data_IF_683864868539
#
_entry.id   IF_683864868539
#
_cell.length_a   1.000
_cell.length_b   1.000
_cell.length_c   1.000
_cell.angle_alpha   90.00
_cell.angle_beta   90.00
_cell.angle_gamma   90.00
#
_symmetry.space_group_name_H-M   'P 1'
#
loop_
_entity.id
_entity.type
_entity.pdbx_description
1 polymer ?
#
# COMPACT_ATOMS: atom_id res chain seq x y z
N UNK A 1 -27.11 -4.28 -21.47
CA UNK A 1 -25.98 -4.77 -21.17
C UNK A 1 -26.52 -5.16 -20.02
N UNK A 2 -26.61 -6.71 -19.58
CA UNK A 2 -26.77 -7.17 -18.07
C UNK A 2 -26.08 -6.42 -17.14
N UNK A 3 -24.76 -6.24 -17.17
CA UNK A 3 -23.93 -6.06 -16.35
C UNK A 3 -23.30 -4.82 -17.01
N UNK A 4 -23.14 -4.04 -16.32
CA UNK A 4 -22.30 -2.62 -16.27
C UNK A 4 -21.41 -2.20 -14.83
N UNK A 5 -20.20 -1.85 -15.56
CA UNK A 5 -18.90 -1.41 -14.73
C UNK A 5 -18.50 0.00 -14.53
N UNK A 6 -18.42 0.35 -13.57
CA UNK A 6 -18.39 1.94 -13.42
C UNK A 6 -17.05 1.65 -12.32
N UNK A 7 -16.01 2.83 -12.33
CA UNK A 7 -15.13 2.83 -11.75
C UNK A 7 -15.57 4.37 -10.71
N UNK A 8 -14.80 4.10 -9.23
CA UNK A 8 -14.99 4.93 -8.36
C UNK A 8 -15.30 5.95 -9.06
N UNK A 9 -13.83 6.50 -9.44
CA UNK A 9 -14.22 7.94 -9.59
C UNK A 9 -15.24 8.45 -10.45
N UNK A 10 -16.15 7.67 -11.25
CA UNK A 10 -17.02 7.94 -12.15
C UNK A 10 -18.11 7.94 -11.58
N UNK A 11 -18.49 7.66 -10.29
CA UNK A 11 -19.61 7.91 -9.15
C UNK A 11 -20.66 8.90 -8.56
N UNK A 12 -19.76 10.26 -9.40
CA UNK A 12 -19.60 11.62 -8.75
C UNK A 12 -20.05 12.31 -10.07
N UNK A 13 -19.69 12.02 -11.40
CA UNK A 13 -19.72 12.81 -12.85
C UNK A 13 -21.40 11.90 -13.20
N UNK A 14 -21.30 10.42 -13.42
CA UNK A 14 -22.40 9.75 -13.65
C UNK A 14 -23.35 9.29 -12.63
N UNK A 15 -23.45 10.45 -11.51
CA UNK A 15 -24.35 9.68 -9.96
C UNK A 15 -25.76 10.04 -11.05
N UNK A 16 -26.13 11.21 -11.39
CA UNK A 16 -27.57 11.54 -11.93
C UNK A 16 -28.18 10.61 -13.13
N UNK A 17 -27.36 10.18 -13.96
CA UNK A 17 -27.64 9.11 -15.19
C UNK A 17 -27.81 7.69 -14.70
N UNK A 18 -26.82 7.42 -13.72
CA UNK A 18 -27.15 5.85 -12.92
C UNK A 18 -28.66 5.79 -11.64
N UNK A 19 -28.78 6.82 -11.66
CA UNK A 19 -30.27 7.11 -10.41
C UNK A 19 -31.17 7.11 -11.29
N UNK A 20 -31.20 7.86 -12.33
CA UNK A 20 -32.15 7.54 -13.59
C UNK A 20 -31.96 6.31 -13.92
N UNK A 21 -30.91 5.44 -14.43
CA UNK A 21 -31.46 3.91 -14.28
C UNK A 21 -31.66 3.55 -13.71
N UNK A 22 -31.57 3.24 -12.44
CA UNK A 22 -32.11 2.28 -11.27
C UNK A 22 -33.54 2.74 -11.02
N UNK A 23 -33.91 4.20 -11.19
CA UNK A 23 -35.40 4.33 -10.84
C UNK A 23 -36.53 4.08 -12.21
N UNK A 24 -35.86 3.28 -13.04
CA UNK A 24 -36.62 2.43 -14.16
C UNK A 24 -35.90 1.28 -13.91
N UNK A 25 -34.99 1.04 -13.59
CA UNK A 25 -34.75 -0.96 -13.80
C UNK A 25 -34.41 -1.70 -12.54
N UNK A 26 -34.89 -2.84 -12.39
CA UNK A 26 -34.56 -4.01 -11.29
C UNK A 26 -33.42 -4.06 -10.81
N UNK A 27 -32.27 -3.23 -10.46
CA UNK A 27 -30.69 -3.42 -10.96
C UNK A 27 -30.15 -3.77 -9.00
N UNK A 28 -29.20 -4.60 -9.22
CA UNK A 28 -28.31 -4.84 -7.93
C UNK A 28 -27.27 -3.83 -7.99
N UNK A 29 -26.63 -3.38 -7.31
CA UNK A 29 -25.45 -2.54 -7.28
C UNK A 29 -24.66 -2.83 -6.26
N UNK A 30 -23.77 -3.86 -6.84
CA UNK A 30 -22.46 -3.87 -5.94
C UNK A 30 -21.50 -2.84 -6.31
N UNK A 31 -20.52 -2.70 -5.01
CA UNK A 31 -19.85 -1.97 -4.74
C UNK A 31 -18.69 -2.90 -4.14
N UNK A 32 -17.93 -2.47 -4.87
CA UNK A 32 -16.30 -3.92 -5.12
C UNK A 32 -15.40 -2.61 -4.24
N UNK A 33 -14.32 -3.17 -3.21
CA UNK A 33 -13.21 -2.15 -2.51
C UNK A 33 -14.16 -1.76 -1.78
N UNK A 34 -15.09 -2.14 -1.15
CA UNK A 34 -15.99 -0.58 -0.31
C UNK A 34 -15.56 -0.19 0.70
N UNK A 35 -14.35 -0.16 1.03
CA UNK A 35 -13.46 0.73 2.12
C UNK A 35 -13.07 1.81 1.82
N UNK A 36 -13.36 1.92 0.44
CA UNK A 36 -12.92 3.52 -0.43
C UNK A 36 -14.15 4.55 -0.67
N UNK A 37 -15.95 3.99 0.31
CA UNK A 37 -16.53 4.60 0.44
C UNK A 37 -17.37 4.72 1.79
N UNK A 38 -16.34 4.59 2.79
CA UNK A 38 -16.18 4.27 4.20
C UNK A 38 -16.06 6.11 4.73
N UNK A 39 -16.14 7.02 4.50
CA UNK A 39 -16.13 8.34 4.92
C UNK A 39 -17.73 8.75 4.45
N UNK A 40 -18.33 9.01 5.43
CA UNK A 40 -19.54 9.66 5.35
C UNK A 40 -19.75 11.24 4.51
N UNK A 41 -18.29 11.61 5.01
CA UNK A 41 -18.24 13.26 4.36
C UNK A 41 -17.74 13.20 3.48
N UNK A 42 -17.16 12.25 2.52
CA UNK A 42 -15.91 12.09 1.27
C UNK A 42 -17.31 11.88 -0.09
N UNK A 43 -16.92 12.46 -1.11
CA UNK A 43 -17.52 12.91 -2.80
C UNK A 43 -18.13 11.39 -2.83
N UNK A 44 -17.03 10.60 -3.22
CA UNK A 44 -17.60 8.82 -3.27
C UNK A 44 -18.45 8.70 -2.62
N UNK A 45 -18.51 8.50 -0.82
CA UNK A 45 -19.56 8.09 -0.07
C UNK A 45 -20.85 8.70 0.27
N UNK A 46 -21.06 10.24 -0.26
CA UNK A 46 -21.99 10.89 -0.23
C UNK A 46 -23.14 9.98 -1.40
N UNK A 47 -22.28 9.99 -2.92
CA UNK A 47 -22.77 9.60 -4.28
C UNK A 47 -22.86 8.09 -4.31
N UNK A 48 -22.23 7.44 -3.66
CA UNK A 48 -23.12 6.15 -3.67
C UNK A 48 -24.02 6.10 -2.60
N UNK A 49 -24.13 6.58 -1.34
CA UNK A 49 -25.30 6.31 -0.60
C UNK A 49 -27.00 7.02 -1.33
N UNK A 50 -26.45 7.88 -1.98
CA UNK A 50 -27.69 8.75 -2.76
C UNK A 50 -27.91 7.25 -3.97
N UNK A 51 -27.12 7.17 -4.41
CA UNK A 51 -27.41 6.06 -5.68
C UNK A 51 -28.00 4.77 -4.82
N UNK A 52 -27.38 4.21 -4.05
CA UNK A 52 -27.84 3.30 -3.14
C UNK A 52 -29.72 3.09 -2.78
N UNK A 53 -30.18 4.41 -2.65
CA UNK A 53 -31.14 4.62 -2.27
C UNK A 53 -32.27 4.33 -3.03
N UNK A 54 -31.71 4.26 -4.77
CA UNK A 54 -32.86 3.78 -5.54
C UNK A 54 -32.46 2.08 -5.97
N UNK A 55 -31.46 1.59 -5.65
CA UNK A 55 -31.12 0.39 -6.01
C UNK A 55 -32.08 -0.69 -5.28
N UNK A 56 -32.50 -1.77 -6.14
CA UNK A 56 -33.34 -2.68 -5.61
C UNK A 56 -32.47 -3.42 -4.41
N UNK A 57 -31.40 -4.05 -5.06
CA UNK A 57 -30.18 -5.13 -3.72
C UNK A 57 -29.00 -4.23 -3.87
N UNK A 58 -28.49 -4.43 -2.65
CA UNK A 58 -27.15 -3.67 -2.36
C UNK A 58 -26.35 -4.52 -2.03
N UNK A 59 -24.78 -4.84 -2.36
CA UNK A 59 -23.93 -5.60 -1.83
C UNK A 59 -22.73 -4.72 -1.99
N UNK A 60 -22.02 -5.03 -0.88
CA UNK A 60 -20.64 -4.43 -0.64
C UNK A 60 -19.33 -5.60 -0.56
N UNK A 61 -18.74 -5.55 -1.59
CA UNK A 61 -17.26 -6.36 -1.19
C UNK A 61 -15.97 -5.92 -0.71
N UNK A 62 -15.68 -6.22 0.01
CA UNK A 62 -14.25 -5.74 0.88
C UNK A 62 -13.38 -6.86 1.41
N UNK A 63 -12.07 -6.93 1.64
CA UNK A 63 -11.18 -7.37 2.63
C UNK A 63 -10.87 -6.79 3.73
N UNK A 64 -10.90 -5.25 3.79
CA UNK A 64 -11.24 -4.46 4.93
C UNK A 64 -12.38 -3.84 5.43
N UNK A 65 -13.29 -4.43 6.02
CA UNK A 65 -14.48 -3.53 5.98
C UNK A 65 -14.21 -2.40 7.07
N UNK A 66 -12.99 -2.21 8.20
CA UNK A 66 -12.88 -1.52 9.07
C UNK A 66 -11.18 -1.22 9.34
N UNK A 67 -10.83 -0.36 8.05
CA UNK A 67 -9.26 -0.41 8.15
C UNK A 67 -8.85 0.88 9.18
N UNK A 68 -9.62 2.06 9.71
CA UNK A 68 -9.38 2.70 10.33
C UNK A 68 -9.72 2.18 12.07
N UNK A 69 -11.40 1.80 11.50
CA UNK A 69 -12.06 2.38 13.44
C UNK A 69 -13.46 2.20 12.88
N UNK A 70 -14.35 1.86 14.01
CA UNK A 70 -15.46 1.41 13.70
C UNK A 70 -16.37 2.16 13.06
N UNK A 71 -16.00 3.42 12.82
CA UNK A 71 -16.81 4.31 12.39
C UNK A 71 -16.77 4.51 10.85
N UNK A 72 -15.93 3.58 9.92
CA UNK A 72 -15.99 2.60 9.00
C UNK A 72 -17.02 2.03 8.49
N UNK A 73 -17.64 1.46 9.22
CA UNK A 73 -18.93 0.79 9.01
C UNK A 73 -20.35 1.46 8.85
N UNK A 74 -20.24 3.21 9.69
CA UNK A 74 -21.10 4.05 9.11
C UNK A 74 -21.46 3.97 7.84
N UNK A 75 -21.27 4.30 6.88
CA UNK A 75 -21.53 4.52 5.46
C UNK A 75 -21.92 3.35 5.07
N UNK A 76 -20.94 2.21 5.50
CA UNK A 76 -21.41 1.08 4.60
C UNK A 76 -22.63 0.39 4.97
N UNK A 77 -23.52 0.48 6.17
CA UNK A 77 -24.67 -0.13 6.41
C UNK A 77 -25.27 0.96 6.19
N UNK A 78 -24.83 2.44 5.50
CA UNK A 78 -26.32 3.60 5.23
C UNK A 78 -26.02 3.43 3.72
N UNK A 79 -25.57 2.92 3.16
CA UNK A 79 -25.15 2.38 1.84
C UNK A 79 -26.34 0.84 1.77
N UNK A 80 -25.58 0.31 1.99
CA UNK A 80 -26.48 -1.38 2.75
C UNK A 80 -28.06 -0.98 2.60
N UNK A 81 -28.69 -0.65 3.91
CA UNK A 81 -29.47 -0.52 4.41
C UNK A 81 -29.44 1.18 4.79
N UNK A 82 -30.52 1.62 3.85
CA UNK A 82 -30.25 3.11 3.32
C UNK A 82 -31.33 3.90 4.63
N UNK A 83 -32.47 2.95 4.72
CA UNK A 83 -33.44 3.07 5.23
C UNK A 83 -33.24 2.99 7.07
N UNK A 84 -32.45 2.04 7.24
CA UNK A 84 -32.62 0.61 8.14
C UNK A 84 -31.12 0.89 9.37
N UNK A 85 -30.25 1.28 8.51
CA UNK A 85 -28.75 1.25 9.40
C UNK A 85 -28.50 1.71 10.81
N UNK A 86 -29.84 2.71 10.89
CA UNK A 86 -28.92 3.34 12.53
C UNK A 86 -30.06 2.02 13.28
N UNK A 87 -30.87 1.59 13.13
CA UNK A 87 -31.64 0.52 13.99
C UNK A 87 -30.76 -0.88 13.82
N UNK A 88 -29.60 -0.95 13.25
CA UNK A 88 -28.95 -2.50 12.54
C UNK A 88 -27.81 -1.82 13.49
N UNK A 89 -27.00 -0.88 13.49
CA UNK A 89 -25.69 -0.41 13.83
C UNK A 89 -26.09 -0.13 15.54
N UNK A 90 -27.15 0.56 15.97
CA UNK A 90 -27.89 1.05 17.14
C UNK A 90 -26.50 2.28 17.65
N UNK A 91 -25.60 2.84 16.89
CA UNK A 91 -24.82 3.94 17.51
C UNK A 91 -24.85 4.71 16.02
N UNK A 92 -24.42 5.95 16.64
CA UNK A 92 -24.27 7.12 15.66
C UNK A 92 -23.18 7.21 15.34
N UNK A 93 -22.85 7.85 14.08
CA UNK A 93 -21.15 7.85 13.65
C UNK A 93 -20.39 8.41 15.16
N UNK A 94 -21.05 9.59 15.37
CA UNK A 94 -19.48 10.35 16.49
C UNK A 94 -19.36 9.37 18.06
N UNK A 95 -20.32 8.64 18.14
CA UNK A 95 -19.90 7.08 19.27
C UNK A 95 -19.22 6.53 18.65
N UNK A 96 -19.63 5.87 17.35
CA UNK A 96 -18.59 5.12 16.66
C UNK A 96 -17.08 5.43 17.02
N UNK A 97 -16.52 6.53 16.32
CA UNK A 97 -15.68 7.10 16.46
C UNK A 97 -15.39 7.30 18.05
N UNK A 98 -15.75 7.66 18.57
CA UNK A 98 -15.36 7.90 20.27
C UNK A 98 -15.10 6.31 20.86
N UNK A 99 -15.79 5.55 20.48
CA UNK A 99 -15.16 3.47 20.78
C UNK A 99 -14.14 3.31 20.14
N UNK A 100 -13.41 4.00 18.92
CA UNK A 100 -12.54 3.50 18.10
C UNK A 100 -11.36 4.07 19.25
N UNK A 101 -11.61 5.40 19.41
CA UNK A 101 -10.70 5.58 20.31
C UNK A 101 -10.61 5.21 21.72
N UNK A 102 -11.45 5.12 22.71
CA UNK A 102 -11.31 4.88 24.04
C UNK A 102 -11.74 3.43 24.66
N UNK A 103 -12.22 2.65 23.30
CA UNK A 103 -13.05 1.40 23.83
C UNK A 103 -11.90 0.03 22.95
N UNK A 104 -11.59 -0.74 24.08
CA UNK A 104 -11.17 -1.85 23.41
C UNK A 104 -11.99 -3.23 23.38
N UNK A 105 -11.69 -4.33 22.27
CA UNK A 105 -12.35 -4.87 21.22
C UNK A 105 -13.47 -6.36 22.77
N UNK A 106 -12.89 -6.13 23.71
CA UNK A 106 -13.55 -7.06 24.97
C UNK A 106 -14.65 -5.88 25.57
N UNK A 107 -14.61 -4.55 24.98
CA UNK A 107 -15.89 -3.85 25.56
C UNK A 107 -16.80 -4.22 25.45
N UNK A 108 -18.28 -3.91 26.60
CA UNK A 108 -19.09 -4.18 26.77
C UNK A 108 -20.16 -3.72 24.77
N UNK A 109 -19.86 -2.29 24.62
CA UNK A 109 -20.15 -1.52 23.40
C UNK A 109 -19.62 -2.03 22.17
N UNK A 110 -18.59 -2.56 22.11
CA UNK A 110 -17.91 -3.68 20.97
C UNK A 110 -18.67 -4.80 20.81
N UNK A 111 -18.69 -5.68 21.61
CA UNK A 111 -19.51 -6.88 22.18
C UNK A 111 -20.83 -6.31 21.36
N UNK A 112 -21.82 -5.25 21.52
CA UNK A 112 -23.00 -5.20 21.03
C UNK A 112 -22.81 -4.76 19.46
N UNK A 113 -22.11 -3.59 19.52
CA UNK A 113 -21.93 -3.82 17.90
C UNK A 113 -21.52 -4.73 17.08
N UNK A 114 -21.04 -6.00 17.45
CA UNK A 114 -20.26 -6.95 16.82
C UNK A 114 -21.93 -7.62 16.46
N UNK A 115 -22.44 -8.12 18.15
CA UNK A 115 -23.63 -8.60 18.02
C UNK A 115 -24.93 -8.50 16.89
N UNK A 116 -24.64 -7.29 16.82
CA UNK A 116 -25.87 -6.18 15.70
C UNK A 116 -25.21 -6.86 14.04
N UNK A 117 -23.92 -6.06 13.87
CA UNK A 117 -23.62 -6.31 12.41
C UNK A 117 -23.66 -7.86 12.21
N UNK A 118 -23.45 -8.90 13.20
CA UNK A 118 -23.21 -10.38 12.88
C UNK A 118 -24.39 -10.94 11.91
N UNK A 119 -25.38 -10.67 11.82
CA UNK A 119 -26.47 -11.20 10.93
C UNK A 119 -26.53 -10.75 9.43
N UNK A 120 -25.47 -9.83 9.21
CA UNK A 120 -25.77 -9.03 8.28
C UNK A 120 -24.20 -9.26 7.07
N UNK A 121 -23.06 -9.83 8.01
CA UNK A 121 -21.77 -10.11 7.53
C UNK A 121 -21.34 -11.71 7.14
N UNK A 122 -20.97 -11.98 6.06
CA UNK A 122 -20.64 -12.92 5.46
C UNK A 122 -19.16 -13.28 5.10
N UNK A 123 -18.39 -13.97 5.68
CA UNK A 123 -16.97 -14.13 5.48
C UNK A 123 -16.30 -15.21 5.00
N UNK A 124 -15.58 -15.41 4.34
CA UNK A 124 -14.72 -16.13 3.96
C UNK A 124 -13.42 -16.52 4.42
N UNK A 125 -12.80 -17.10 5.55
CA UNK A 125 -11.69 -16.38 5.99
C UNK A 125 -10.16 -17.18 5.17
N UNK A 126 -9.25 -16.42 5.56
CA UNK A 126 -8.03 -16.85 4.79
C UNK A 126 -7.53 -18.84 5.17
N UNK A 127 -7.39 -18.94 6.40
CA UNK A 127 -7.54 -20.06 6.75
C UNK A 127 -8.70 -20.75 5.85
N UNK A 128 -9.39 -20.80 5.58
CA UNK A 128 -10.46 -21.44 4.52
C UNK A 128 -10.14 -21.93 3.41
N UNK A 129 -8.92 -20.78 2.66
CA UNK A 129 -8.56 -21.28 1.47
C UNK A 129 -7.86 -22.10 1.49
N UNK A 130 -7.28 -23.00 2.29
CA UNK A 130 -6.12 -23.82 2.54
C UNK A 130 -5.10 -23.77 1.35
N UNK A 131 -4.70 -22.33 0.97
CA UNK A 131 -3.43 -21.70 0.30
C UNK A 131 -2.04 -22.91 0.79
N UNK A 132 -1.03 -22.74 -0.41
CA UNK A 132 0.25 -23.53 -0.34
C UNK A 132 1.08 -22.69 0.87
N UNK A 133 2.28 -23.00 1.42
CA UNK A 133 2.87 -22.51 2.17
C UNK A 133 3.70 -21.44 1.48
N UNK A 134 4.11 -20.09 2.39
CA UNK A 134 4.74 -19.46 2.13
C UNK A 134 6.09 -18.96 2.75
N UNK A 135 7.33 -18.57 2.12
CA UNK A 135 8.59 -18.69 3.09
C UNK A 135 8.83 -16.99 2.53
N UNK A 136 9.34 -16.47 4.01
CA UNK A 136 9.49 -15.23 3.80
C UNK A 136 11.05 -14.82 4.66
N UNK A 137 11.97 -13.98 3.90
CA UNK A 137 13.09 -13.99 3.70
C UNK A 137 13.56 -12.62 3.80
N UNK A 138 14.41 -12.06 4.99
CA UNK A 138 15.10 -10.63 5.42
C UNK A 138 16.28 -10.99 4.54
N UNK A 139 16.80 -9.96 4.00
CA UNK A 139 18.11 -9.52 3.17
C UNK A 139 18.86 -8.41 3.66
N UNK A 140 19.44 -8.72 4.67
CA UNK A 140 20.13 -7.22 5.38
C UNK A 140 21.39 -6.70 3.81
N UNK A 141 21.21 -5.91 3.58
CA UNK A 141 21.84 -4.71 2.96
C UNK A 141 23.04 -3.67 3.35
N UNK A 142 23.78 -3.78 3.48
CA UNK A 142 24.69 -3.06 4.20
C UNK A 142 25.10 -2.04 2.62
N UNK A 143 25.07 -0.57 3.48
CA UNK A 143 25.31 0.41 2.60
C UNK A 143 26.69 0.80 2.14
N UNK A 144 27.00 0.81 0.68
CA UNK A 144 28.03 1.33 0.74
C UNK A 144 28.56 2.52 0.72
N UNK A 145 30.13 2.64 1.24
CA UNK A 145 30.60 4.14 1.73
C UNK A 145 29.85 5.07 1.41
N UNK A 146 29.64 5.76 0.64
CA UNK A 146 29.07 7.10 0.01
C UNK A 146 27.26 7.25 0.61
N UNK A 147 26.93 5.57 0.18
CA UNK A 147 25.28 5.82 0.28
C UNK A 147 25.14 6.05 1.86
N UNK A 148 25.78 4.93 2.52
CA UNK A 148 26.00 5.68 4.50
C UNK A 148 26.09 6.94 4.74
N UNK A 149 27.13 7.34 3.82
CA UNK A 149 27.90 8.83 4.24
C UNK A 149 26.37 10.10 4.65
N UNK A 150 26.14 9.89 3.09
CA UNK A 150 24.79 10.38 2.87
C UNK A 150 23.49 10.18 3.54
N UNK A 151 22.89 8.77 4.16
CA UNK A 151 22.08 8.71 5.24
C UNK A 151 22.77 8.88 6.25
N UNK A 152 23.62 9.15 7.02
CA UNK A 152 23.73 9.05 8.32
C UNK A 152 23.74 10.84 8.49
N UNK A 153 24.66 11.41 7.49
CA UNK A 153 23.86 13.24 7.41
C UNK A 153 22.43 13.84 7.33
N UNK A 154 22.34 12.61 7.12
CA UNK A 154 20.39 13.11 6.58
C UNK A 154 20.09 12.79 8.47
N UNK A 155 20.16 11.55 8.21
CA UNK A 155 19.41 10.81 10.02
C UNK A 155 20.00 11.99 11.52
N UNK A 156 21.09 11.93 11.45
CA UNK A 156 21.21 13.07 12.10
C UNK A 156 20.59 14.38 11.79
N UNK A 157 20.38 15.14 11.18
CA UNK A 157 19.85 16.25 11.19
C UNK A 157 18.46 16.17 11.39
N UNK A 158 18.03 15.07 10.84
CA UNK A 158 16.64 14.96 10.96
C UNK A 158 16.36 14.35 12.77
N UNK A 159 16.78 13.92 13.29
CA UNK A 159 16.99 13.44 14.53
C UNK A 159 17.36 14.85 15.75
N UNK A 160 18.29 15.80 15.28
CA UNK A 160 18.49 16.58 16.01
C UNK A 160 17.03 17.99 15.73
N UNK A 161 16.88 17.87 14.46
CA UNK A 161 15.33 18.49 14.53
C UNK A 161 14.09 17.96 14.72
N UNK A 162 14.00 17.01 15.02
CA UNK A 162 12.62 15.99 16.01
C UNK A 162 12.65 16.41 17.75
N UNK A 163 14.20 16.39 17.87
CA UNK A 163 14.27 16.75 19.58
C UNK A 163 14.04 18.31 19.84
N UNK A 164 14.60 19.41 19.14
CA UNK A 164 14.52 20.86 19.19
C UNK A 164 13.23 21.34 18.48
N UNK A 165 12.12 20.48 18.20
CA UNK A 165 10.91 21.07 17.98
C UNK A 165 9.73 20.10 18.14
N UNK A 166 8.91 20.58 19.50
CA UNK A 166 7.85 19.53 19.94
C UNK A 166 6.54 19.79 20.20
N UNK A 167 6.16 20.99 19.38
CA UNK A 167 4.81 21.60 19.16
C UNK A 167 3.84 21.45 17.90
N UNK A 168 2.50 20.89 18.28
CA UNK A 168 1.99 20.44 17.16
C UNK A 168 1.56 21.31 15.99
N UNK A 169 1.07 20.25 14.86
CA UNK A 169 0.11 20.15 13.87
C UNK A 169 1.16 21.12 12.62
N UNK A 170 1.82 22.27 11.94
CA UNK A 170 2.96 21.83 10.63
C UNK A 170 4.04 20.68 11.06
N UNK A 171 3.80 20.18 11.95
CA UNK A 171 5.09 18.86 12.09
C UNK A 171 4.55 17.81 11.38
N UNK A 172 3.38 17.31 11.14
CA UNK A 172 3.33 15.94 10.59
C UNK A 172 3.79 16.32 9.23
N UNK A 173 2.88 17.10 8.12
CA UNK A 173 3.58 17.17 6.72
C UNK A 173 5.15 17.34 6.85
N UNK A 174 5.77 17.97 7.68
CA UNK A 174 7.00 18.27 7.74
C UNK A 174 7.98 16.69 7.90
N UNK A 175 7.32 16.27 8.83
CA UNK A 175 7.71 14.76 9.24
C UNK A 175 7.97 13.75 8.36
N UNK A 176 6.86 13.94 7.44
CA UNK A 176 6.38 12.80 6.62
C UNK A 176 7.50 12.75 5.13
N UNK A 177 7.40 14.71 5.03
CA UNK A 177 8.85 14.50 3.99
C UNK A 177 9.70 14.31 4.24
N UNK A 178 10.34 14.02 5.90
CA UNK A 178 11.73 13.46 6.11
C UNK A 178 12.17 12.65 6.43
N UNK A 179 11.06 11.23 7.03
CA UNK A 179 10.79 10.23 6.75
C UNK A 179 10.89 9.41 5.06
N UNK A 180 10.36 10.52 3.86
CA UNK A 180 10.19 9.55 2.81
C UNK A 180 11.75 9.85 2.81
N UNK A 181 12.30 10.99 2.58
CA UNK A 181 13.40 11.44 2.57
C UNK A 181 14.87 10.41 3.09
N UNK A 182 14.61 9.90 3.97
CA UNK A 182 15.25 9.22 4.95
C UNK A 182 15.18 7.90 3.54
N UNK A 183 13.67 7.48 3.71
CA UNK A 183 13.63 6.00 3.08
C UNK A 183 14.38 6.16 1.21
N UNK A 184 14.30 7.25 0.91
CA UNK A 184 15.25 7.64 -0.38
C UNK A 184 16.80 7.44 0.02
N UNK A 185 17.38 7.72 0.88
CA UNK A 185 18.69 7.93 0.88
C UNK A 185 18.69 6.58 1.53
N UNK A 186 17.80 5.51 2.27
CA UNK A 186 18.35 4.03 2.07
C UNK A 186 18.31 3.32 1.22
N UNK A 187 17.21 3.53 0.52
CA UNK A 187 17.41 2.52 -1.20
C UNK A 187 17.82 3.31 -2.21
N UNK A 188 18.17 4.61 -2.30
CA UNK A 188 18.89 4.56 -3.57
C UNK A 188 19.29 6.71 -3.53
N UNK A 189 20.79 7.23 -2.96
CA UNK A 189 20.36 8.39 -2.74
C UNK A 189 20.03 9.59 -3.51
N UNK A 190 20.22 8.98 -4.95
CA UNK A 190 19.94 9.46 -6.22
C UNK A 190 18.74 10.38 -5.96
N UNK A 191 17.41 9.89 -5.39
CA UNK A 191 16.36 10.17 -5.42
C UNK A 191 16.29 11.06 -4.73
N UNK A 192 17.53 11.95 -3.80
CA UNK A 192 17.21 12.89 -3.19
C UNK A 192 17.50 14.15 -4.18
N UNK A 193 17.32 13.95 -5.23
CA UNK A 193 18.11 14.98 -6.16
C UNK A 193 16.33 15.46 -6.81
N UNK A 194 15.45 14.94 -6.44
CA UNK A 194 14.22 15.14 -7.26
C UNK A 194 13.00 15.87 -6.03
N UNK A 195 12.00 16.04 -6.56
CA UNK A 195 10.78 16.12 -5.66
C UNK A 195 10.05 15.08 -5.10
N UNK A 196 9.50 15.14 -3.80
CA UNK A 196 8.87 13.40 -3.21
C UNK A 196 8.07 13.48 -4.22
N UNK A 197 6.97 14.21 -5.18
CA UNK A 197 5.94 14.02 -5.63
C UNK A 197 6.91 13.59 -7.09
N UNK A 198 7.65 13.55 -7.70
CA UNK A 198 8.66 12.86 -8.86
C UNK A 198 8.78 11.91 -8.62
N UNK A 199 9.28 11.42 -7.50
CA UNK A 199 9.50 10.23 -6.87
C UNK A 199 8.25 8.98 -6.74
N UNK A 200 7.55 9.49 -6.21
CA UNK A 200 6.64 8.45 -5.68
C UNK A 200 5.23 8.25 -7.10
N UNK A 201 4.87 9.52 -7.76
CA UNK A 201 3.54 9.66 -8.40
C UNK A 201 2.36 9.38 -8.26
N UNK A 202 2.15 9.27 -6.60
CA UNK A 202 0.89 9.47 -6.14
C UNK A 202 -0.18 10.38 -5.94
N UNK A 203 -0.98 10.45 -6.41
CA UNK A 203 -2.37 11.87 -6.54
C UNK A 203 -2.30 11.56 -5.62
N UNK A 204 -2.45 10.51 -4.70
CA UNK A 204 -3.53 10.68 -3.15
C UNK A 204 -2.52 10.82 -1.99
N UNK A 205 -1.58 11.28 -2.42
CA UNK A 205 -0.42 11.58 -0.87
C UNK A 205 -0.87 12.76 -0.95
N UNK A 206 -0.82 13.50 0.30
CA UNK A 206 -0.56 14.66 0.69
C UNK A 206 0.28 15.47 0.20
N UNK A 207 1.38 15.25 -0.10
CA UNK A 207 2.43 15.62 -0.82
C UNK A 207 1.85 16.96 -1.88
N UNK A 208 1.13 17.36 -1.96
CA UNK A 208 0.08 18.43 -2.49
C UNK A 208 0.42 19.70 -1.96
N UNK A 209 0.16 19.18 -0.70
CA UNK A 209 1.31 20.24 0.64
C UNK A 209 2.10 20.45 0.46
N UNK A 210 3.08 20.07 0.00
CA UNK A 210 4.54 20.05 -0.10
C UNK A 210 5.16 20.14 -1.29
N UNK A 211 4.82 20.71 -2.12
CA UNK A 211 5.71 20.74 -3.29
C UNK A 211 6.80 22.08 -3.08
N UNK A 212 7.62 21.91 -2.45
CA UNK A 212 8.49 22.91 -2.60
C UNK A 212 9.61 22.30 -3.32
N UNK A 213 9.50 21.13 -4.38
CA UNK A 213 10.15 20.92 -5.77
C UNK A 213 11.87 20.93 -5.12
N UNK A 214 12.13 21.19 -4.44
CA UNK A 214 14.04 21.44 -4.52
C UNK A 214 14.49 20.55 -3.51
N UNK A 215 15.26 20.38 -3.28
CA UNK A 215 16.18 19.63 -1.99
C UNK A 215 16.33 20.60 -1.03
N UNK A 216 15.67 20.12 0.48
CA UNK A 216 15.66 21.05 0.92
C UNK A 216 16.66 21.72 1.50
N UNK A 217 16.19 22.74 1.78
CA UNK A 217 17.47 23.88 2.21
C UNK A 217 18.15 23.82 3.51
N UNK A 218 18.12 22.86 4.11
CA UNK A 218 18.38 22.42 5.01
C UNK A 218 19.94 21.53 4.70
N UNK A 219 20.08 21.17 3.07
CA UNK A 219 21.09 20.51 2.28
C UNK A 219 22.06 21.70 1.82
N UNK A 220 21.04 22.47 1.37
CA UNK A 220 21.84 23.95 0.74
C UNK A 220 23.59 24.28 1.28
N UNK A 221 23.48 24.09 2.42
CA UNK A 221 24.75 24.76 3.50
C UNK A 221 26.04 23.35 3.23
N UNK A 222 25.47 22.70 2.92
CA UNK A 222 26.60 21.41 2.95
C UNK A 222 27.35 20.67 1.08
N UNK A 223 28.10 22.06 0.67
CA UNK A 223 28.44 21.28 -0.43
C UNK A 223 28.71 20.32 -0.90
N UNK A 224 29.78 19.43 0.37
CA UNK A 224 30.22 18.39 -0.04
C UNK A 224 29.62 16.94 -0.36
N UNK A 225 28.06 17.36 0.23
CA UNK A 225 26.78 16.15 0.81
C UNK A 225 26.15 15.95 -0.50
N UNK A 226 25.95 17.54 -1.05
CA UNK A 226 25.21 17.87 -2.11
C UNK A 226 26.30 17.88 -3.63
N UNK A 227 27.47 17.86 -3.37
CA UNK A 227 28.11 16.90 -4.77
C UNK A 227 27.80 15.24 -4.62
N UNK A 228 28.33 14.77 -3.52
CA UNK A 228 27.60 13.46 -3.10
C UNK A 228 26.52 12.51 -4.00
N UNK A 229 25.32 13.66 -3.54
CA UNK A 229 23.99 12.94 -3.96
C UNK A 229 23.98 13.54 -5.64
N UNK A 230 24.04 14.89 -6.32
CA UNK A 230 24.12 14.95 -7.35
C UNK A 230 25.06 14.07 -8.24
N UNK A 231 26.30 13.10 -7.79
CA UNK A 231 26.80 12.88 -8.32
C UNK A 231 26.80 11.35 -8.17
N UNK A 232 25.91 10.78 -7.53
CA UNK A 232 25.56 9.61 -6.64
C UNK A 232 25.87 8.74 -7.64
N UNK A 233 25.03 8.04 -8.51
CA UNK A 233 25.13 6.93 -10.04
C UNK A 233 26.24 7.28 -10.51
N UNK A 234 27.31 7.92 -10.70
CA UNK A 234 28.66 8.05 -10.72
C UNK A 234 29.35 7.87 -10.05
N UNK A 235 29.35 7.70 -9.17
CA UNK A 235 30.34 7.44 -7.68
C UNK A 235 30.06 5.97 -7.13
N UNK A 236 28.53 5.89 -7.27
CA UNK A 236 28.45 4.55 -6.82
C UNK A 236 27.35 3.88 -7.49
N UNK A 237 27.27 2.63 -7.16
CA UNK A 237 25.59 1.44 -7.59
C UNK A 237 24.91 1.58 -6.01
N UNK A 238 23.29 1.91 -6.34
CA UNK A 238 22.96 1.36 -4.60
C UNK A 238 22.50 -0.05 -4.98
N UNK A 239 23.02 0.34 -3.53
CA UNK A 239 23.83 -2.09 -3.38
C UNK A 239 22.19 -2.56 -3.21
N UNK A 240 21.09 -1.97 -3.09
CA UNK A 240 20.00 -2.79 -3.12
C UNK A 240 20.07 -3.48 -4.89
N UNK A 241 20.39 -2.34 -5.79
CA UNK A 241 20.62 -2.81 -6.94
C UNK A 241 21.18 -4.31 -7.29
N UNK A 242 22.45 -4.27 -7.23
CA UNK A 242 23.57 -5.51 -6.96
C UNK A 242 22.69 -6.22 -6.35
N UNK A 243 22.37 -6.48 -5.34
CA UNK A 243 21.78 -7.41 -4.22
C UNK A 243 20.59 -8.15 -5.10
N UNK A 244 19.65 -7.47 -5.91
CA UNK A 244 18.63 -7.69 -6.52
C UNK A 244 18.77 -8.25 -7.67
N UNK A 245 20.01 -7.87 -8.75
CA UNK A 245 20.29 -8.33 -9.82
C UNK A 245 21.01 -9.44 -9.20
N UNK A 246 21.73 -10.11 -8.58
CA UNK A 246 22.44 -11.61 -8.18
C UNK A 246 20.99 -12.35 -7.50
N UNK A 247 20.01 -12.11 -7.09
CA UNK A 247 18.99 -12.75 -6.47
C UNK A 247 18.26 -13.00 -7.87
N UNK A 248 18.01 -11.97 -8.93
CA UNK A 248 17.73 -12.58 -10.08
C UNK A 248 18.32 -13.45 -10.60
N UNK A 249 19.98 -13.25 -10.86
CA UNK A 249 20.23 -14.28 -11.75
C UNK A 249 20.14 -15.36 -11.57
N UNK A 250 20.09 -16.24 -10.13
CA UNK A 250 19.59 -17.12 -9.43
C UNK A 250 18.36 -17.63 -9.92
N UNK A 251 17.72 -16.68 -9.52
CA UNK A 251 15.99 -17.01 -9.92
C UNK A 251 15.77 -17.47 -11.41
N UNK A 252 16.35 -16.59 -12.53
CA UNK A 252 16.15 -16.54 -14.06
C UNK A 252 16.95 -17.70 -14.42
N UNK A 253 17.77 -18.25 -14.00
CA UNK A 253 18.71 -19.76 -14.16
C UNK A 253 17.65 -20.75 -14.08
N UNK A 254 16.46 -21.06 -13.10
CA UNK A 254 15.49 -21.90 -12.83
C UNK A 254 14.51 -21.38 -13.72
N UNK A 255 14.33 -20.70 -14.52
CA UNK A 255 13.32 -20.27 -14.96
C UNK A 255 12.14 -19.87 -14.77
N UNK A 256 12.49 -19.21 -13.45
CA UNK A 256 11.52 -18.60 -12.30
C UNK A 256 11.19 -17.56 -13.00
N UNK A 257 10.12 -16.96 -12.84
CA UNK A 257 9.64 -15.08 -12.73
C UNK A 257 9.56 -14.59 -11.11
N UNK A 258 9.67 -13.14 -11.70
CA UNK A 258 9.70 -12.62 -10.23
C UNK A 258 9.33 -11.26 -10.43
N UNK A 259 8.86 -10.74 -9.40
CA UNK A 259 7.75 -9.63 -9.86
C UNK A 259 8.80 -8.59 -8.81
N UNK A 260 8.84 -7.69 -8.92
CA UNK A 260 10.03 -6.77 -7.48
C UNK A 260 8.51 -5.65 -7.45
N UNK A 261 8.70 -5.16 -5.78
CA UNK A 261 7.73 -3.78 -5.42
C UNK A 261 9.18 -2.95 -4.79
N UNK A 262 8.42 -1.87 -5.60
CA UNK A 262 9.14 -0.75 -5.29
C UNK A 262 8.09 0.57 -5.61
N UNK A 263 8.24 1.33 -4.18
CA UNK A 263 7.23 2.62 -3.90
C UNK A 263 7.80 3.66 -4.70
N UNK A 264 9.06 4.03 -5.18
CA UNK A 264 9.27 5.14 -5.81
C UNK A 264 9.99 5.14 -7.18
N UNK A 265 9.08 4.94 -8.32
CA UNK A 265 8.83 5.30 -9.56
C UNK A 265 9.68 5.40 -9.96
N UNK A 266 11.26 6.67 -9.64
CA UNK A 266 11.99 6.58 -10.41
C UNK A 266 13.16 5.95 -9.97
N UNK A 267 12.89 5.13 -8.44
CA UNK A 267 13.57 3.92 -8.21
C UNK A 267 13.36 2.74 -9.50
N UNK A 268 12.52 2.55 -9.70
CA UNK A 268 11.82 1.77 -10.86
C UNK A 268 12.22 1.71 -12.38
N UNK A 269 12.28 2.91 -12.88
CA UNK A 269 13.21 3.65 -13.96
C UNK A 269 14.54 3.07 -13.69
N UNK A 270 14.90 3.98 -12.59
CA UNK A 270 16.72 3.36 -12.68
C UNK A 270 16.96 1.84 -12.26
N UNK A 271 16.65 0.91 -11.61
CA UNK A 271 16.82 -0.17 -11.76
C UNK A 271 15.79 -1.30 -12.68
N UNK A 272 15.36 -0.77 -13.41
CA UNK A 272 15.21 -1.09 -15.05
C UNK A 272 16.58 -1.29 -15.73
N UNK A 273 16.77 -0.31 -15.62
CA UNK A 273 17.65 1.07 -16.68
C UNK A 273 19.47 -0.12 -16.01
N UNK A 274 19.53 -0.22 -14.52
CA UNK A 274 20.51 -0.73 -14.35
C UNK A 274 20.65 -2.63 -14.76
N UNK A 275 19.31 -3.17 -14.63
CA UNK A 275 18.89 -4.51 -15.59
C UNK A 275 19.54 -4.75 -16.63
N UNK A 276 18.99 -3.54 -17.31
CA UNK A 276 19.17 -3.83 -18.83
C UNK A 276 20.70 -3.99 -19.03
N UNK A 277 21.28 -2.66 -18.56
CA UNK A 277 22.67 -2.94 -18.66
C UNK A 277 23.74 -3.99 -17.93
N UNK A 278 22.94 -4.76 -17.55
CA UNK A 278 23.43 -5.97 -17.35
C UNK A 278 22.58 -7.45 -18.03
N UNK A 279 22.18 -7.03 -18.74
CA UNK A 279 21.84 -8.43 -19.72
C UNK A 279 20.13 -8.86 -18.76
N UNK A 280 19.51 -8.26 -17.91
CA UNK A 280 18.44 -8.68 -17.68
C UNK A 280 17.26 -7.82 -17.83
N UNK A 281 16.42 -8.41 -19.00
CA UNK A 281 15.24 -7.67 -19.22
C UNK A 281 14.21 -7.85 -18.14
N UNK A 282 13.69 -6.68 -18.03
CA UNK A 282 12.26 -6.52 -17.21
C UNK A 282 11.57 -5.13 -17.98
N UNK A 283 10.43 -5.00 -17.18
CA UNK A 283 8.96 -4.52 -17.70
C UNK A 283 8.48 -3.46 -16.38
N UNK A 284 8.02 -2.51 -16.68
CA UNK A 284 7.33 -1.92 -15.54
C UNK A 284 6.07 -1.85 -15.74
N UNK A 285 5.62 -2.24 -14.51
CA UNK A 285 4.08 -1.89 -14.41
C UNK A 285 3.54 -0.78 -13.13
N UNK A 286 3.67 0.41 -13.34
CA UNK A 286 3.66 1.78 -12.57
C UNK A 286 2.32 2.82 -13.33
N UNK A 287 2.09 3.81 -12.41
CA UNK A 287 0.91 4.83 -12.92
C UNK A 287 0.97 5.26 -14.12
N UNK A 288 1.95 5.65 -15.02
CA UNK A 288 2.51 6.03 -16.33
C UNK A 288 1.86 4.68 -17.57
N UNK A 289 2.31 3.96 -17.30
CA UNK A 289 1.84 2.74 -18.48
C UNK A 289 0.18 3.05 -18.47
N UNK A 290 -0.63 2.83 -20.02
CA UNK A 290 -1.60 2.50 -20.37
C UNK A 290 -2.27 1.52 -20.14
N UNK A 291 -3.39 1.84 -19.38
CA UNK A 291 -3.89 0.25 -19.26
C UNK A 291 -4.10 -0.58 -20.22
N UNK A 292 -4.36 -0.16 -21.33
CA UNK A 292 -3.90 -1.70 -22.46
C UNK A 292 -2.46 -2.22 -22.30
N UNK A 293 -1.53 -1.45 -22.23
CA UNK A 293 -0.67 -2.02 -22.13
C UNK A 293 0.13 -2.48 -20.56
N UNK A 294 -0.77 -1.87 -19.94
CA UNK A 294 -0.36 -3.09 -18.38
C UNK A 294 -1.39 -4.30 -18.73
N UNK A 295 -1.81 -4.57 -19.06
CA UNK A 295 -3.38 -5.97 -18.99
C UNK A 295 -2.27 -6.43 -20.35
N UNK A 296 -1.82 -6.35 -21.53
CA UNK A 296 -0.52 -7.28 -22.48
C UNK A 296 0.93 -7.24 -21.50
N UNK A 297 1.05 -6.77 -20.68
CA UNK A 297 2.18 -7.19 -19.89
C UNK A 297 1.73 -8.02 -18.78
N UNK A 298 0.90 -7.91 -17.89
CA UNK A 298 0.45 -9.04 -17.14
C UNK A 298 -0.19 -9.91 -17.96
N UNK A 299 -0.71 -10.34 -18.62
CA UNK A 299 -1.32 -11.77 -19.36
C UNK A 299 0.42 -12.08 -19.52
N UNK A 300 0.91 -11.74 -20.63
CA UNK A 300 2.24 -12.16 -20.62
C UNK A 300 3.26 -12.92 -19.62
N UNK A 301 3.04 -11.92 -18.93
CA UNK A 301 3.56 -12.20 -17.53
C UNK A 301 3.07 -13.83 -16.60
N UNK A 302 2.31 -13.47 -16.91
CA UNK A 302 1.01 -14.63 -15.72
C UNK A 302 1.06 -15.58 -16.79
N UNK A 303 1.29 -15.78 -17.82
CA UNK A 303 1.97 -16.82 -18.69
C UNK A 303 3.07 -17.93 -18.33
N UNK A 304 2.99 -19.04 -17.76
CA UNK A 304 4.07 -19.73 -17.19
C UNK A 304 5.16 -19.97 -18.22
N UNK A 305 4.40 -20.46 -19.55
CA UNK A 305 5.31 -20.91 -20.52
C UNK A 305 6.13 -19.67 -20.95
N UNK A 306 5.72 -18.69 -21.16
CA UNK A 306 6.44 -17.35 -21.59
C UNK A 306 7.23 -17.00 -20.92
N UNK A 307 8.54 -17.28 -20.87
CA UNK A 307 10.04 -16.74 -20.80
C UNK A 307 10.39 -15.40 -21.26
N UNK A 308 9.76 -14.90 -22.08
CA UNK A 308 10.51 -13.95 -22.65
C UNK A 308 10.34 -12.39 -21.85
N UNK A 309 9.68 -12.95 -20.44
CA UNK A 309 9.41 -11.77 -19.61
C UNK A 309 9.21 -12.61 -18.33
N UNK A 310 10.87 -12.27 -17.63
CA UNK A 310 10.77 -13.13 -15.98
C UNK A 310 11.09 -12.27 -15.21
N UNK A 311 11.18 -10.37 -15.32
CA UNK A 311 10.98 -9.90 -14.27
C UNK A 311 10.19 -8.58 -14.24
N UNK A 312 9.01 -8.50 -13.67
CA UNK A 312 8.63 -7.77 -13.20
C UNK A 312 8.92 -6.60 -12.50
N UNK A 313 8.75 -5.08 -12.74
CA UNK A 313 9.14 -4.23 -11.84
C UNK A 313 7.51 -3.31 -11.04
N UNK A 314 7.18 -3.59 -10.08
CA UNK A 314 5.75 -2.28 -10.32
C UNK A 314 5.65 -1.99 -8.65
N UNK A 315 4.59 -0.81 -9.16
CA UNK A 315 4.59 -0.16 -7.50
C UNK A 315 3.32 -0.54 -7.52
N UNK A 316 3.06 -0.81 -5.66
CA UNK A 316 2.20 -0.99 -4.95
C UNK A 316 1.03 -0.55 -5.14
N UNK A 317 1.05 0.69 -4.89
CA UNK A 317 -0.06 1.54 -5.55
C UNK A 317 -0.87 1.92 -6.26
N UNK A 318 -0.11 1.54 -7.81
CA UNK A 318 -0.65 1.83 -8.90
C UNK A 318 -1.09 -0.09 -9.79
N UNK A 319 -1.11 -0.70 -8.67
CA UNK A 319 -1.10 -1.84 -9.40
C UNK A 319 -1.36 -2.63 -8.28
N UNK A 320 -1.80 -2.64 -7.24
CA UNK A 320 -2.05 -3.65 -6.25
C UNK A 320 -3.01 -3.98 -6.41
N UNK A 321 -4.28 -3.09 -6.40
CA UNK A 321 -5.78 -3.61 -6.98
C UNK A 321 -6.75 -4.56 -7.18
N UNK A 322 -5.88 -4.56 -9.18
CA UNK A 322 -6.38 -4.64 -10.33
C UNK A 322 -5.63 -6.48 -10.63
N UNK A 323 -4.28 -6.57 -10.00
CA UNK A 323 -3.77 -7.53 -11.41
C UNK A 323 -3.64 -8.93 -10.07
N UNK A 324 -3.20 -10.02 -11.31
CA UNK A 324 -3.65 -10.96 -10.69
C UNK A 324 -2.07 -11.93 -11.43
N UNK A 325 -1.05 -12.65 -10.36
CA UNK A 325 0.04 -12.84 -10.93
C UNK A 325 0.48 -14.05 -10.86
N UNK A 326 -0.66 -14.94 -10.05
CA UNK A 326 -0.04 -16.28 -9.00
C UNK A 326 0.07 -17.32 -10.44
N UNK A 327 -0.26 -17.13 -11.49
CA UNK A 327 -0.22 -18.12 -12.47
C UNK A 327 1.08 -18.67 -12.78
N UNK A 328 1.87 -17.50 -13.17
CA UNK A 328 3.20 -17.24 -13.77
C UNK A 328 4.10 -17.11 -12.51
N UNK A 329 3.50 -16.47 -11.54
CA UNK A 329 4.52 -15.79 -10.57
C UNK A 329 4.61 -16.00 -9.30
N UNK A 330 5.73 -17.04 -8.60
CA UNK A 330 5.64 -17.48 -7.32
C UNK A 330 6.75 -16.87 -6.33
N UNK A 331 7.55 -16.04 -6.88
CA UNK A 331 8.86 -14.94 -6.00
C UNK A 331 8.27 -13.33 -5.95
N UNK A 332 8.33 -12.85 -5.23
CA UNK A 332 8.51 -11.29 -4.85
C UNK A 332 9.70 -10.96 -4.27
N UNK A 333 10.30 -9.80 -4.92
CA UNK A 333 11.26 -8.94 -3.67
C UNK A 333 10.89 -7.62 -3.74
N UNK A 334 11.17 -7.18 -2.72
CA UNK A 334 10.35 -5.98 -1.70
C UNK A 334 11.88 -4.95 -1.84
N UNK A 335 12.27 -4.31 -2.91
CA UNK A 335 13.28 -3.75 -2.30
C UNK A 335 12.85 -2.57 -1.92
N UNK A 336 11.51 -2.00 -1.00
CA UNK A 336 11.52 -1.00 0.07
C UNK A 336 10.33 -1.42 0.46
N UNK A 337 10.16 -1.18 1.96
CA UNK A 337 8.33 -1.93 2.65
C UNK A 337 7.40 -0.37 2.77
N UNK A 338 6.39 0.33 2.66
CA UNK A 338 5.74 0.87 2.97
C UNK A 338 5.27 0.39 4.42
N UNK A 339 4.97 1.57 5.25
CA UNK A 339 4.37 1.74 6.09
C UNK A 339 2.36 0.77 6.12
N UNK A 340 2.54 1.65 4.89
CA UNK A 340 0.75 0.64 5.15
C UNK A 340 0.84 -0.44 4.22
N UNK A 341 0.04 -1.02 6.01
CA UNK A 341 0.38 -2.38 6.11
C UNK A 341 -0.95 -3.15 4.96
N UNK A 342 -1.87 -2.41 4.58
CA UNK A 342 -3.21 -2.82 3.77
C UNK A 342 -2.79 -3.37 2.41
N UNK A 343 -2.24 -1.85 1.67
CA UNK A 343 -1.11 -2.33 0.17
C UNK A 343 -0.07 -3.50 0.17
N UNK A 344 0.85 -3.39 1.43
CA UNK A 344 1.72 -4.21 1.72
C UNK A 344 1.09 -5.85 1.66
N UNK A 345 0.19 -5.97 2.40
CA UNK A 345 -0.57 -7.38 2.35
C UNK A 345 -1.54 -7.49 0.88
N UNK A 346 -2.02 -6.62 0.49
CA UNK A 346 -2.80 -6.79 -0.82
C UNK A 346 -1.82 -6.89 -1.88
N UNK A 347 -0.29 -6.33 -1.85
CA UNK A 347 1.03 -7.04 -3.03
C UNK A 347 1.31 -8.26 -2.51
N UNK A 348 1.28 -8.88 -1.73
CA UNK A 348 1.12 -10.31 -1.27
C UNK A 348 0.45 -10.98 -1.78
N UNK A 349 -0.85 -10.31 -1.81
CA UNK A 349 -2.09 -11.83 -2.32
C UNK A 349 -2.28 -11.76 -3.66
N UNK A 350 -1.14 -10.65 -4.35
CA UNK A 350 -1.15 -10.58 -5.79
C UNK A 350 -0.73 -12.31 -6.75
N UNK A 351 0.28 -12.98 -5.57
CA UNK A 351 1.07 -13.95 -5.93
C UNK A 351 0.69 -15.02 -5.01
N UNK A 352 0.45 -14.92 -4.25
CA UNK A 352 -0.65 -16.16 -3.08
C UNK A 352 -1.97 -15.54 -2.92
N UNK A 353 -2.59 -16.52 -3.40
CA UNK A 353 -4.38 -16.68 -3.65
C UNK A 353 -4.99 -18.04 -4.21
N UNK A 354 -5.97 -17.92 -3.91
CA UNK A 354 -6.86 -18.97 -4.36
C UNK A 354 -6.39 -19.48 -6.58
N UNK A 355 -6.07 -20.24 -6.68
CA UNK A 355 -5.82 -21.01 -7.81
C UNK A 355 -4.10 -22.06 -7.80
N UNK A 356 -3.59 -21.07 -6.36
CA UNK A 356 -2.27 -22.18 -6.68
C UNK A 356 -2.66 -23.56 -6.66
N UNK A 357 -1.09 -24.42 -6.94
CA UNK A 357 -1.15 -25.86 -6.07
C UNK A 357 -0.82 -25.74 -4.64
N UNK A 358 -1.12 -27.05 -4.44
CA UNK A 358 -0.98 -27.70 -2.83
C UNK A 358 0.59 -27.45 -2.49
N UNK A 359 1.51 -27.64 -3.40
CA UNK A 359 3.02 -27.61 -3.35
C UNK A 359 4.07 -26.97 -3.93
N UNK A 360 2.54 -25.41 -4.35
CA UNK A 360 3.38 -24.67 -5.17
C UNK A 360 3.74 -23.27 -4.32
N UNK A 361 5.25 -23.74 -3.69
CA UNK A 361 5.50 -22.18 -2.38
C UNK A 361 5.82 -20.98 -2.75
N UNK A 362 5.55 -20.13 -2.29
CA UNK A 362 5.41 -18.79 -2.64
C UNK A 362 6.47 -17.76 -1.95
N UNK A 363 7.66 -17.42 -2.43
CA UNK A 363 8.75 -16.89 -1.78
C UNK A 363 8.57 -14.66 -1.76
N UNK A 364 8.71 -14.74 -0.56
CA UNK A 364 8.87 -13.45 -0.44
C UNK A 364 10.39 -13.08 0.19
N UNK A 365 11.05 -11.79 -0.59
CA UNK A 365 12.51 -11.45 -0.14
C UNK A 365 12.12 -10.40 -0.27
N UNK A 366 12.66 -9.89 1.24
CA UNK A 366 12.50 -8.22 1.65
C UNK A 366 14.08 -7.61 1.93
N UNK A 367 14.13 -6.65 1.12
CA UNK A 367 15.77 -6.36 1.60
C UNK A 367 15.25 -4.86 2.36
N UNK A 368 16.61 -4.88 3.07
CA UNK A 368 16.20 -4.52 4.39
C UNK A 368 17.77 -3.34 4.16
N UNK A 369 17.81 -2.12 4.38
CA UNK A 369 19.45 -1.51 4.50
C UNK A 369 19.73 -1.64 6.33
N UNK A 370 20.66 -2.21 6.34
CA UNK A 370 21.04 -2.41 7.88
C UNK A 370 21.14 -0.88 8.43
N UNK A 371 21.17 -0.78 9.57
CA UNK A 371 21.06 0.06 10.64
C UNK A 371 20.53 1.63 9.53
N UNK A 372 19.26 1.40 9.75
CA UNK A 372 18.50 2.14 8.65
C UNK A 372 16.80 2.27 9.02
N UNK A 373 15.75 3.72 8.61
CA UNK A 373 14.98 3.55 8.70
C UNK A 373 14.05 2.40 8.20
N UNK A 374 14.67 1.37 7.16
CA UNK A 374 13.80 0.25 6.72
C UNK A 374 13.91 -1.03 7.85
N UNK A 375 15.03 -1.30 8.58
CA UNK A 375 14.43 -1.88 9.80
C UNK A 375 13.32 -1.30 10.94
N UNK A 376 13.52 -0.22 10.82
CA UNK A 376 12.13 0.12 11.68
C UNK A 376 10.99 0.15 11.13
N UNK A 377 11.04 0.69 9.77
CA UNK A 377 9.57 0.45 9.11
C UNK A 377 8.95 -1.04 9.46
N UNK A 378 10.19 -2.09 8.63
CA UNK A 378 9.86 -3.63 8.82
C UNK A 378 9.55 -4.14 9.77
N UNK A 379 9.79 -3.66 11.25
CA UNK A 379 9.42 -4.05 12.68
C UNK A 379 8.29 -3.78 13.17
N UNK A 380 7.41 -2.69 12.68
CA UNK A 380 6.54 -1.89 12.84
C UNK A 380 5.31 -2.46 11.77
N UNK A 381 5.74 -2.90 10.36
CA UNK A 381 4.64 -3.55 9.43
C UNK A 381 4.83 -4.67 10.18
N UNK A 382 5.30 -5.68 10.72
CA UNK A 382 5.36 -7.25 10.52
C UNK A 382 4.41 -7.32 11.97
N UNK A 383 4.25 -6.28 12.71
CA UNK A 383 3.87 -5.94 14.59
C UNK A 383 2.29 -6.31 13.47
N UNK A 384 2.10 -5.01 12.63
CA UNK A 384 0.44 -4.59 12.15
C UNK A 384 0.25 -5.45 11.05
N UNK A 385 0.89 -6.18 10.37
CA UNK A 385 0.52 -7.14 9.35
C UNK A 385 -0.07 -8.34 10.12
N UNK A 386 0.80 -8.82 11.45
CA UNK A 386 0.15 -10.36 12.46
C UNK A 386 -1.08 -10.01 12.75
N UNK A 387 -1.35 -8.45 13.39
CA UNK A 387 -2.58 -7.98 14.40
C UNK A 387 -3.40 -7.91 12.64
N UNK A 388 -3.43 -7.57 12.05
CA UNK A 388 -4.02 -7.13 10.56
C UNK A 388 -4.33 -8.78 10.09
N UNK A 389 -3.29 -9.76 10.23
CA UNK A 389 -3.83 -11.36 9.63
C UNK A 389 -5.01 -12.23 10.99
N UNK A 390 -4.75 -11.71 11.86
CA UNK A 390 -5.37 -12.11 13.39
C UNK A 390 -6.61 -11.65 13.06
N UNK A 391 -6.69 -10.28 12.88
CA UNK A 391 -8.17 -9.72 13.19
C UNK A 391 -9.27 -10.60 11.65
N UNK A 392 -8.14 -10.61 10.47
CA UNK A 392 -8.67 -10.91 9.48
C UNK A 392 -9.10 -12.04 9.35
N UNK A 393 -8.36 -13.14 10.46
CA UNK A 393 -9.20 -14.55 10.01
C UNK A 393 -10.21 -14.72 11.62
N UNK A 394 -10.79 -13.78 12.25
CA UNK A 394 -12.05 -13.39 12.93
C UNK A 394 -13.11 -13.74 12.11
N UNK A 395 -14.18 -13.77 13.14
CA UNK A 395 -15.64 -14.06 12.39
C UNK A 395 -15.87 -12.36 12.06
N UNK A 396 -15.91 -11.25 12.52
CA UNK A 396 -16.27 -9.83 12.50
C UNK A 396 -14.40 -9.11 12.32
N UNK A 397 -13.92 -8.69 11.51
CA UNK A 397 -12.64 -8.50 11.43
C UNK A 397 -13.14 -6.88 11.68
N UNK A 398 -12.89 -6.35 13.15
CA UNK A 398 -13.40 -4.89 13.29
C UNK A 398 -11.88 -4.82 14.06
N UNK A 399 -11.61 -3.39 13.59
CA UNK A 399 -10.06 -3.11 13.85
C UNK A 399 -10.29 -2.22 14.63
N UNK A 400 -10.13 -1.89 16.22
CA UNK A 400 -9.78 -0.87 17.45
C UNK A 400 -8.46 -0.83 17.06
N UNK A 401 -7.94 0.74 17.14
CA UNK A 401 -6.55 1.00 16.84
C UNK A 401 -5.35 0.84 16.03
N UNK A 402 -5.41 -0.14 14.67
CA UNK A 402 -4.74 0.30 14.28
C UNK A 402 -4.70 1.01 13.64
N UNK A 403 -4.20 2.52 14.43
CA UNK A 403 -3.85 3.33 14.07
C UNK A 403 -2.39 3.21 12.95
N UNK A 404 -2.70 3.61 11.85
CA UNK A 404 -1.52 3.89 11.06
C UNK A 404 -0.39 4.44 11.79
N UNK A 405 1.07 3.88 11.59
CA UNK A 405 1.85 4.20 12.65
C UNK A 405 1.61 5.47 12.70
N UNK A 406 1.98 5.74 13.81
CA UNK A 406 1.63 7.12 14.05
C UNK A 406 3.39 7.51 13.71
N UNK A 407 3.70 8.15 12.55
CA UNK A 407 4.58 9.04 12.29
C UNK A 407 5.44 9.15 13.11
N UNK A 408 4.28 9.53 13.92
CA UNK A 408 5.14 10.24 15.53
C UNK A 408 5.94 8.92 17.06
N UNK A 409 5.48 7.58 16.22
CA UNK A 409 5.97 6.21 16.45
C UNK A 409 6.85 5.72 16.07
N UNK A 410 7.15 6.22 14.68
CA UNK A 410 8.38 5.94 13.58
C UNK A 410 9.55 7.40 14.00
N UNK A 411 8.96 8.38 14.73
CA UNK A 411 10.43 9.52 14.87
C UNK A 411 10.67 9.07 16.25
N UNK A 412 10.09 8.36 17.21
CA UNK A 412 10.31 8.18 18.65
C UNK A 412 11.11 6.63 18.39
N UNK A 413 10.89 5.95 17.28
CA UNK A 413 11.74 4.62 17.05
C UNK A 413 13.07 5.15 16.50
N UNK A 414 13.26 5.98 15.92
CA UNK A 414 14.39 6.61 15.29
C UNK A 414 15.35 7.11 16.25
N UNK A 415 14.67 7.89 17.10
CA UNK A 415 15.08 8.57 18.26
C UNK A 415 15.91 7.43 19.71
N UNK A 416 15.87 6.41 20.00
CA UNK A 416 15.85 5.08 20.92
C UNK A 416 16.66 4.78 19.95
#
# INVERSE_FOLDING_TARGET
AEITLIFHGGVESLGKEIISFLKRNRTMVVVDEAHRIKNPEGVWGKSIVEIGKEARSRVVLTGTPVPNGYEDLFNLYQYIYPFRYKDILHFHYGNLVEMTKTEDLDSHRVKELIENVSPYFIRIKKSDLKLPPITEKIIEVEMDKRQREIYDFIETKYVKSFEQNRSANVKDVLNKARLIRLRQAATNPSLLQKSIQETLNDEDFESRIYDGGKMPEEFQDDSEILYKINNYLKLETPRKFSVIKDLLLNKIQYKEKVIIWTIFVQNAKGLQKYLAENGIRSDLVIGEVEQPDRESLIEKFNNPEDLSLQVLIANPFSVAESISLHKGCHNAIYMERDYNCSNFLQSKDRIHRVGLLPKQETNYYYLLSKDSIDEVINKRLDIKAKRMEKIIDEDIPLFSRINDADETDLIKALMD
#
